data_IF_646277524737
#
_entry.id   IF_646277524737
#
_cell.length_a   1.000
_cell.length_b   1.000
_cell.length_c   1.000
_cell.angle_alpha   90.00
_cell.angle_beta   90.00
_cell.angle_gamma   90.00
#
_symmetry.space_group_name_H-M   'P 1'
#
loop_
_entity.id
_entity.type
_entity.pdbx_description
1 polymer ?
#
# COMPACT_ATOMS: atom_id res chain seq x y z
N UNK A 1 26.50 -31.44 -61.58
CA UNK A 1 27.00 -31.62 -60.03
C UNK A 1 27.45 -29.87 -59.40
N UNK A 2 26.72 -30.20 -58.00
CA UNK A 2 26.87 -29.22 -57.36
C UNK A 2 27.16 -27.53 -57.30
N UNK A 3 25.89 -26.72 -57.21
CA UNK A 3 25.00 -26.88 -55.64
C UNK A 3 25.75 -25.88 -54.58
N UNK A 4 25.40 -24.79 -54.42
CA UNK A 4 25.68 -23.77 -53.57
C UNK A 4 24.75 -22.58 -53.99
N UNK A 5 23.70 -22.55 -53.07
CA UNK A 5 22.44 -21.64 -52.70
C UNK A 5 23.32 -20.80 -51.50
N UNK A 6 23.42 -19.49 -51.75
CA UNK A 6 23.92 -18.58 -50.19
C UNK A 6 22.30 -18.54 -49.52
N UNK A 7 21.75 -18.82 -48.50
CA UNK A 7 20.75 -18.91 -48.02
C UNK A 7 21.15 -17.37 -46.73
N UNK A 8 20.79 -16.33 -47.06
CA UNK A 8 20.85 -15.11 -46.37
C UNK A 8 19.53 -15.26 -45.66
N UNK A 9 19.62 -16.01 -44.55
CA UNK A 9 18.93 -15.95 -42.83
C UNK A 9 18.57 -14.67 -42.34
N UNK A 10 17.73 -14.17 -42.96
CA UNK A 10 17.23 -12.74 -41.97
C UNK A 10 16.58 -13.52 -40.79
N UNK A 11 17.52 -13.15 -39.63
CA UNK A 11 16.83 -13.46 -38.29
C UNK A 11 16.10 -12.04 -38.05
N UNK A 12 14.89 -11.89 -38.77
CA UNK A 12 13.81 -11.14 -38.23
C UNK A 12 13.53 -11.53 -36.58
N UNK A 13 14.22 -10.85 -35.14
CA UNK A 13 14.08 -11.20 -33.90
C UNK A 13 12.60 -10.08 -33.70
N UNK A 14 11.59 -10.99 -33.31
CA UNK A 14 10.57 -10.73 -33.43
C UNK A 14 10.86 -9.88 -31.33
N UNK A 15 10.81 -8.74 -31.41
CA UNK A 15 10.81 -8.09 -30.52
C UNK A 15 9.44 -7.67 -29.72
N UNK A 16 9.52 -8.65 -29.23
CA UNK A 16 7.83 -8.65 -28.01
C UNK A 16 8.05 -7.38 -26.85
N UNK A 17 7.59 -6.58 -27.68
CA UNK A 17 6.80 -5.48 -26.54
C UNK A 17 6.33 -5.99 -25.24
N UNK A 18 7.20 -6.20 -24.41
CA UNK A 18 6.18 -6.42 -22.89
C UNK A 18 5.47 -5.24 -22.87
N UNK A 19 3.84 -4.80 -22.88
CA UNK A 19 3.26 -4.34 -22.56
C UNK A 19 3.03 -4.14 -20.75
N UNK A 20 4.16 -2.64 -20.56
CA UNK A 20 3.62 -2.75 -19.29
C UNK A 20 2.16 -2.49 -18.97
N UNK A 21 1.75 -3.69 -18.42
CA UNK A 21 0.15 -3.32 -17.71
C UNK A 21 0.38 -2.20 -16.44
N UNK A 22 0.38 -0.86 -16.65
CA UNK A 22 0.08 0.32 -15.84
C UNK A 22 -1.15 0.21 -15.49
N UNK A 23 -1.54 -0.79 -14.05
CA UNK A 23 -2.62 -0.60 -13.46
C UNK A 23 -3.69 0.47 -13.93
N UNK A 24 -4.48 0.89 -14.45
CA UNK A 24 -5.00 2.04 -14.61
C UNK A 24 -6.02 2.60 -13.18
N UNK A 25 -5.35 2.72 -12.48
CA UNK A 25 -5.93 3.40 -11.10
C UNK A 25 -6.97 4.75 -11.58
N UNK A 26 -7.90 4.35 -11.36
CA UNK A 26 -8.33 5.16 -11.94
C UNK A 26 -8.67 6.86 -10.24
N UNK A 27 -9.10 7.84 -10.34
CA UNK A 27 -9.59 8.48 -8.76
C UNK A 27 -11.09 9.29 -9.65
N UNK A 28 -11.41 8.63 -8.34
CA UNK A 28 -13.16 9.18 -7.94
C UNK A 28 -13.50 10.22 -6.81
N UNK A 29 -14.63 10.17 -6.65
CA UNK A 29 -15.00 11.32 -5.38
C UNK A 29 -16.39 10.56 -4.96
N UNK A 30 -15.98 10.41 -3.77
CA UNK A 30 -16.67 9.89 -2.60
C UNK A 30 -17.27 11.07 -1.85
N UNK A 31 -18.63 11.72 -2.09
CA UNK A 31 -19.35 13.03 -1.63
C UNK A 31 -20.01 12.59 -0.10
N UNK A 32 -19.70 13.41 0.48
CA UNK A 32 -20.25 13.56 1.90
C UNK A 32 -20.87 14.75 2.12
N UNK A 33 -22.40 14.99 2.77
CA UNK A 33 -23.31 15.97 2.53
C UNK A 33 -23.16 16.70 4.01
N UNK A 34 -23.31 18.16 3.90
CA UNK A 34 -23.22 18.90 5.27
C UNK A 34 -22.21 18.54 6.04
N UNK A 35 -20.93 18.48 5.37
CA UNK A 35 -19.65 18.17 6.10
C UNK A 35 -18.98 19.02 5.57
N UNK A 36 -17.66 19.08 6.11
CA UNK A 36 -16.05 20.06 6.10
C UNK A 36 -14.80 18.52 6.43
N UNK A 37 -13.44 18.34 5.88
CA UNK A 37 -12.83 18.75 6.06
C UNK A 37 -11.66 19.34 6.34
N UNK A 38 -11.23 19.02 7.93
CA UNK A 38 -10.27 20.81 8.22
C UNK A 38 -9.08 20.93 7.87
N UNK A 39 -8.86 21.66 7.48
CA UNK A 39 -6.56 21.63 7.43
C UNK A 39 -6.52 21.48 5.80
N UNK A 40 -5.01 20.77 5.60
CA UNK A 40 -4.68 20.24 4.10
C UNK A 40 -5.25 21.34 2.83
N UNK A 41 -5.47 22.47 3.24
CA UNK A 41 -6.11 23.35 2.43
C UNK A 41 -4.58 23.76 1.42
N UNK A 42 -4.90 23.37 0.01
CA UNK A 42 -4.05 23.51 -0.84
C UNK A 42 -4.30 25.17 -1.70
N UNK A 43 -5.56 25.27 -2.11
CA UNK A 43 -6.08 26.68 -2.34
C UNK A 43 -7.28 26.56 -2.69
N UNK A 44 -8.48 27.54 -2.96
CA UNK A 44 -9.94 27.43 -2.86
C UNK A 44 -10.32 28.21 -4.48
N UNK A 45 -10.43 27.55 -4.77
CA UNK A 45 -11.26 27.82 -6.55
C UNK A 45 -12.68 28.58 -6.42
N UNK A 46 -12.88 29.42 -7.09
CA UNK A 46 -14.10 30.55 -6.32
C UNK A 46 -14.76 30.12 -8.10
N UNK A 47 -16.33 30.70 -7.73
CA UNK A 47 -17.52 30.33 -8.70
C UNK A 47 -17.23 28.94 -9.46
N UNK A 48 -17.21 28.07 -9.07
CA UNK A 48 -16.96 26.44 -9.73
C UNK A 48 -18.67 25.98 -8.98
N UNK A 49 -19.22 25.35 -9.48
CA UNK A 49 -20.15 24.23 -9.47
C UNK A 49 -19.11 23.05 -8.64
N UNK A 50 -19.88 22.29 -7.87
CA UNK A 50 -19.54 21.15 -7.49
C UNK A 50 -18.83 20.12 -8.61
N UNK A 51 -19.53 19.71 -9.79
CA UNK A 51 -19.07 18.85 -10.47
C UNK A 51 -17.68 19.47 -11.13
N UNK A 52 -17.46 20.88 -11.33
CA UNK A 52 -15.99 21.54 -11.76
C UNK A 52 -15.12 21.37 -10.05
N UNK A 53 -15.61 21.43 -9.38
CA UNK A 53 -14.77 21.40 -7.94
C UNK A 53 -14.44 19.17 -7.86
N UNK A 54 -14.93 18.61 -8.47
CA UNK A 54 -14.47 17.57 -8.45
C UNK A 54 -13.79 17.12 -9.41
N UNK A 55 -14.02 17.81 -10.71
CA UNK A 55 -13.18 17.65 -11.50
C UNK A 55 -12.00 18.05 -11.54
N UNK A 56 -11.59 19.20 -11.32
CA UNK A 56 -10.61 19.79 -10.34
C UNK A 56 -9.58 18.96 -9.53
N UNK A 57 -10.64 18.40 -8.51
CA UNK A 57 -9.76 17.39 -7.42
C UNK A 57 -8.98 16.59 -8.26
N UNK A 58 -9.77 15.72 -9.08
CA UNK A 58 -9.48 14.58 -9.62
C UNK A 58 -8.10 15.00 -10.68
N UNK A 59 -8.26 15.78 -11.40
CA UNK A 59 -7.43 16.15 -12.11
C UNK A 59 -6.11 16.84 -11.42
N UNK A 60 -5.69 17.26 -10.42
CA UNK A 60 -4.86 17.25 -9.62
C UNK A 60 -4.67 16.33 -8.80
N UNK A 61 -3.00 16.07 -9.07
CA UNK A 61 -2.19 15.03 -8.59
C UNK A 61 -2.19 15.19 -6.73
N UNK A 62 -1.97 16.33 -6.43
CA UNK A 62 -1.65 16.59 -5.30
C UNK A 62 -3.24 16.99 -4.62
N UNK A 63 -4.34 17.01 -4.90
CA UNK A 63 -5.41 17.03 -4.46
C UNK A 63 -5.74 15.98 -3.73
N UNK A 64 -5.98 15.15 -2.30
CA UNK A 64 -6.64 13.86 -1.69
C UNK A 64 -8.30 14.37 -1.28
N UNK A 65 -8.70 15.50 -0.68
CA UNK A 65 -9.84 15.92 -0.61
C UNK A 65 -10.35 17.38 -1.06
N UNK A 66 -11.33 17.71 -0.80
CA UNK A 66 -12.10 19.10 -1.10
C UNK A 66 -13.35 19.29 -0.09
N UNK A 67 -13.84 20.51 0.22
CA UNK A 67 -14.84 21.08 0.67
C UNK A 67 -15.85 22.15 -0.20
N UNK A 68 -16.62 21.71 -0.78
CA UNK A 68 -17.35 22.91 -1.50
C UNK A 68 -18.46 23.27 -0.82
N UNK A 69 -17.98 24.78 -0.85
CA UNK A 69 -19.35 25.46 0.00
C UNK A 69 -20.71 26.10 -1.23
N UNK A 70 -21.54 25.23 -1.07
CA UNK A 70 -22.91 25.98 -1.83
C UNK A 70 -23.47 27.53 -2.24
N UNK A 71 -23.39 27.90 -1.15
CA UNK A 71 -24.00 29.03 -0.67
C UNK A 71 -23.39 30.18 -1.44
N UNK A 72 -21.68 30.24 -1.30
CA UNK A 72 -20.41 30.93 -2.08
C UNK A 72 -19.89 30.70 -3.63
N UNK A 73 -20.54 28.92 -3.43
CA UNK A 73 -19.82 28.55 -5.08
C UNK A 73 -18.25 28.55 -4.87
N UNK A 74 -17.70 28.03 -2.91
CA UNK A 74 -16.22 28.18 -3.58
C UNK A 74 -15.73 26.46 -3.14
N UNK A 75 -14.73 26.05 -3.78
CA UNK A 75 -14.07 24.68 -3.63
C UNK A 75 -12.64 24.95 -2.57
N UNK A 76 -12.69 24.61 -1.63
CA UNK A 76 -11.37 23.98 -1.04
C UNK A 76 -10.51 23.41 -1.59
N UNK A 77 -10.00 23.02 -1.84
CA UNK A 77 -8.77 21.96 -2.20
C UNK A 77 -8.39 21.47 -0.85
N UNK A 78 -7.66 20.10 -1.32
CA UNK A 78 -6.73 20.15 -0.09
C UNK A 78 -5.60 18.98 -0.10
N UNK A 79 -4.81 18.38 0.39
CA UNK A 79 -3.39 17.65 -0.23
C UNK A 79 -3.60 16.67 0.93
N UNK A 80 -4.43 16.68 2.05
CA UNK A 80 -5.26 15.33 2.56
C UNK A 80 -6.47 15.52 3.17
N UNK A 81 -6.37 14.62 4.12
CA UNK A 81 -7.70 15.06 5.25
C UNK A 81 -7.52 13.68 6.32
N UNK A 82 -8.11 14.41 7.71
CA UNK A 82 -8.51 13.71 8.91
C UNK A 82 -9.94 13.19 8.77
N UNK A 83 -10.17 14.42 9.87
CA UNK A 83 -11.14 14.31 10.37
C UNK A 83 -11.76 15.09 9.94
N UNK A 84 -13.35 14.69 9.63
CA UNK A 84 -14.52 15.11 8.62
C UNK A 84 -15.35 16.03 10.21
N UNK A 85 -16.00 16.97 10.03
CA UNK A 85 -16.97 17.64 10.92
C UNK A 85 -18.18 17.96 10.21
N UNK A 86 -19.11 18.06 11.25
CA UNK A 86 -20.40 18.51 10.47
C UNK A 86 -20.34 20.10 10.15
N UNK A 87 -20.92 20.33 8.79
CA UNK A 87 -20.81 22.15 8.35
C UNK A 87 -22.35 21.89 7.31
N UNK A 88 -23.33 22.27 7.68
CA UNK A 88 -24.47 22.47 6.98
C UNK A 88 -24.81 23.28 5.87
N UNK A 89 -24.94 23.18 4.83
CA UNK A 89 -24.39 23.62 3.27
C UNK A 89 -22.85 23.56 2.80
N UNK A 90 -22.36 22.82 3.36
CA UNK A 90 -21.07 22.18 2.46
C UNK A 90 -21.39 20.88 1.91
N UNK A 91 -20.49 19.95 1.11
CA UNK A 91 -20.01 19.29 0.43
C UNK A 91 -18.61 18.87 0.71
N UNK A 92 -18.11 17.53 0.89
CA UNK A 92 -16.90 17.17 1.48
C UNK A 92 -16.93 16.27 0.62
N UNK A 93 -15.64 16.20 -0.05
CA UNK A 93 -14.98 15.46 -1.75
C UNK A 93 -14.02 14.59 -0.89
N UNK A 94 -13.59 13.83 -0.62
CA UNK A 94 -12.70 12.39 -0.93
C UNK A 94 -12.03 11.92 -1.66
N UNK A 95 -11.06 11.67 -2.73
CA UNK A 95 -10.47 10.61 -3.89
C UNK A 95 -10.26 9.71 -3.11
N UNK A 96 -11.53 8.93 -4.21
CA UNK A 96 -10.67 7.63 -3.72
C UNK A 96 -9.87 6.69 -5.30
N UNK A 97 -9.52 5.71 -5.12
CA UNK A 97 -8.81 5.10 -6.07
C UNK A 97 -9.52 3.72 -6.41
N UNK A 98 -9.89 3.64 -7.59
CA UNK A 98 -10.87 2.83 -7.88
C UNK A 98 -9.31 2.06 -9.04
N UNK A 99 -9.59 0.34 -8.78
CA UNK A 99 -8.53 -0.11 -9.08
C UNK A 99 -9.81 -1.25 -10.38
N UNK A 100 -9.64 -1.37 -11.10
CA UNK A 100 -9.76 -2.30 -12.86
C UNK A 100 -10.01 -3.95 -11.48
N UNK A 101 -9.82 -3.67 -10.50
CA UNK A 101 -9.94 -4.97 -9.82
C UNK A 101 -11.45 -5.77 -9.29
N UNK A 102 -12.09 -6.62 -9.33
CA UNK A 102 -13.35 -6.57 -9.12
C UNK A 102 -13.49 -6.18 -7.45
N UNK A 103 -14.02 -5.83 -7.29
CA UNK A 103 -14.61 -5.10 -5.93
C UNK A 103 -15.45 -6.05 -5.30
N UNK A 104 -14.98 -7.24 -4.55
CA UNK A 104 -15.60 -8.72 -3.93
C UNK A 104 -15.99 -8.74 -2.42
N UNK A 105 -15.85 -7.15 -2.42
CA UNK A 105 -16.23 -6.62 -0.98
C UNK A 105 -15.16 -7.17 0.19
N UNK A 106 -15.30 -6.46 1.20
CA UNK A 106 -14.64 -6.36 2.59
C UNK A 106 -15.00 -8.17 2.55
N UNK A 107 -13.65 -8.84 3.15
CA UNK A 107 -13.59 -10.11 3.33
C UNK A 107 -14.26 -10.67 5.05
N UNK A 108 -15.04 -11.37 4.86
CA UNK A 108 -15.86 -12.32 6.25
C UNK A 108 -14.38 -12.02 7.25
N UNK A 109 -15.07 -11.87 8.36
CA UNK A 109 -14.50 -12.76 9.92
C UNK A 109 -14.08 -13.63 9.57
N UNK A 110 -12.38 -13.96 9.79
CA UNK A 110 -12.07 -15.09 10.35
C UNK A 110 -12.48 -15.47 11.69
N UNK A 111 -13.45 -16.54 11.86
CA UNK A 111 -14.11 -16.88 13.51
C UNK A 111 -13.12 -17.81 14.06
N UNK A 112 -12.44 -17.87 13.51
CA UNK A 112 -11.30 -18.90 14.17
C UNK A 112 -9.93 -17.94 14.29
N UNK A 113 -9.68 -17.00 14.01
CA UNK A 113 -8.66 -15.72 14.61
C UNK A 113 -9.23 -15.61 15.82
N UNK A 114 -8.51 -15.63 17.40
CA UNK A 114 -9.00 -14.81 18.18
C UNK A 114 -8.96 -13.29 18.05
N UNK A 115 -10.07 -12.64 18.76
CA UNK A 115 -9.92 -11.04 18.48
C UNK A 115 -8.72 -9.80 18.74
N UNK A 116 -8.27 -10.80 20.24
CA UNK A 116 -6.72 -10.54 20.42
C UNK A 116 -5.52 -10.45 19.17
N UNK A 117 -5.46 -11.01 18.60
CA UNK A 117 -4.91 -11.28 17.55
C UNK A 117 -4.32 -10.11 16.44
N UNK A 118 -5.29 -9.27 16.34
CA UNK A 118 -5.58 -8.40 15.42
C UNK A 118 -5.00 -7.06 16.27
N UNK A 119 -4.99 -7.08 17.79
CA UNK A 119 -4.73 -5.78 18.28
C UNK A 119 -3.07 -6.36 18.49
N UNK A 120 -3.04 -7.68 18.51
CA UNK A 120 -0.92 -8.07 18.36
C UNK A 120 -0.20 -7.57 16.90
N UNK A 121 -1.50 -8.10 16.27
CA UNK A 121 -0.26 -7.56 14.76
C UNK A 121 -0.86 -6.16 15.12
N UNK A 122 -1.56 -5.27 14.92
CA UNK A 122 -1.55 -4.01 15.62
C UNK A 122 -0.38 -3.54 15.75
N UNK A 123 -0.33 -3.73 17.22
CA UNK A 123 0.38 -3.14 17.84
C UNK A 123 2.07 -3.78 17.37
N UNK A 124 1.91 -4.62 16.74
CA UNK A 124 3.80 -5.44 15.83
C UNK A 124 3.90 -4.38 14.84
N UNK A 125 2.56 -3.78 13.84
CA UNK A 125 2.99 -2.99 12.84
C UNK A 125 3.33 -1.51 13.70
N UNK A 126 2.78 -1.02 14.43
CA UNK A 126 3.06 0.35 15.14
C UNK A 126 4.52 0.09 15.57
N UNK A 127 5.26 -0.62 16.41
CA UNK A 127 6.47 -0.96 16.49
C UNK A 127 7.52 -0.99 15.35
N UNK A 128 7.03 -1.74 14.17
CA UNK A 128 7.32 -2.15 13.28
C UNK A 128 7.94 -0.54 12.47
N UNK A 129 7.33 -0.02 12.84
CA UNK A 129 7.41 1.61 11.67
C UNK A 129 7.84 2.95 12.61
N UNK A 130 7.55 2.49 13.75
CA UNK A 130 8.21 3.62 14.85
C UNK A 130 9.25 4.03 14.97
N UNK A 131 10.51 3.82 13.99
CA UNK A 131 11.77 3.99 14.12
C UNK A 131 12.10 5.49 13.35
N UNK A 132 12.69 6.39 13.78
CA UNK A 132 13.30 7.35 13.31
C UNK A 132 14.25 6.67 12.30
N UNK A 133 14.09 6.86 11.06
CA UNK A 133 15.02 6.69 9.96
C UNK A 133 14.44 5.91 8.76
N UNK A 134 14.97 5.83 7.70
CA UNK A 134 14.82 4.84 6.44
C UNK A 134 15.29 3.54 6.92
N UNK A 135 14.88 2.62 6.16
CA UNK A 135 15.19 0.97 6.30
C UNK A 135 16.59 0.97 5.99
N UNK A 136 17.60 0.39 6.15
CA UNK A 136 18.85 0.09 5.83
C UNK A 136 19.42 -0.80 4.60
N UNK A 137 18.62 -0.82 3.47
CA UNK A 137 18.52 -1.68 2.12
C UNK A 137 17.37 -1.92 1.76
N UNK A 138 17.10 -2.82 0.42
CA UNK A 138 15.94 -3.06 0.15
C UNK A 138 15.24 -4.20 1.02
N UNK A 139 13.76 -5.01 0.84
CA UNK A 139 13.35 -5.72 1.51
C UNK A 139 13.74 -7.23 0.90
N UNK A 140 13.93 -7.28 -0.62
CA UNK A 140 14.95 -8.71 -0.72
C UNK A 140 16.07 -9.03 -0.21
N UNK A 141 16.50 -7.83 -0.21
CA UNK A 141 18.23 -7.67 0.49
C UNK A 141 18.09 -8.21 1.90
N UNK A 142 17.43 -7.66 2.78
CA UNK A 142 16.78 -7.70 4.25
C UNK A 142 16.47 -9.32 4.31
N UNK A 143 15.12 -10.14 3.73
CA UNK A 143 14.67 -10.96 3.54
C UNK A 143 15.92 -12.56 3.24
N UNK A 144 16.87 -11.71 2.37
CA UNK A 144 18.16 -12.80 2.07
C UNK A 144 18.91 -12.66 3.82
N UNK A 145 19.21 -11.60 3.94
CA UNK A 145 19.94 -11.78 5.76
C UNK A 145 19.34 -12.38 6.45
N UNK A 146 18.06 -12.58 6.83
CA UNK A 146 16.88 -13.11 7.75
C UNK A 146 17.45 -14.25 7.53
N UNK A 147 17.13 -14.99 6.20
CA UNK A 147 17.29 -16.42 5.93
C UNK A 147 18.45 -16.93 5.93
N UNK A 148 19.37 -16.29 6.30
CA UNK A 148 20.75 -16.87 6.46
C UNK A 148 21.12 -16.43 7.79
N UNK A 149 21.11 -15.68 8.63
CA UNK A 149 20.39 -15.42 10.00
C UNK A 149 20.29 -16.71 10.79
N UNK A 150 18.35 -16.93 10.54
CA UNK A 150 18.19 -17.57 10.62
C UNK A 150 18.41 -19.49 10.78
N UNK A 151 18.62 -19.57 9.47
CA UNK A 151 19.64 -20.87 9.30
C UNK A 151 20.89 -20.86 10.13
N UNK A 152 21.43 -19.60 10.99
CA UNK A 152 22.80 -20.08 11.61
C UNK A 152 22.28 -19.84 13.09
N UNK A 153 20.72 -20.26 13.06
CA UNK A 153 19.82 -20.22 15.01
C UNK A 153 20.29 -18.53 15.37
N UNK A 154 20.50 -17.43 14.49
CA UNK A 154 20.77 -16.13 15.23
C UNK A 154 19.09 -15.06 15.03
N UNK A 155 18.27 -15.69 15.84
CA UNK A 155 16.82 -15.46 16.18
C UNK A 155 16.81 -13.86 15.92
N UNK A 156 17.68 -13.01 16.66
CA UNK A 156 18.15 -11.48 17.46
C UNK A 156 18.27 -11.18 16.08
N UNK A 157 19.23 -11.44 14.80
CA UNK A 157 19.46 -10.52 14.20
C UNK A 157 18.70 -11.00 12.57
N UNK A 158 17.50 -12.28 12.47
CA UNK A 158 16.64 -12.37 12.28
C UNK A 158 15.44 -11.45 12.19
N UNK A 159 15.18 -11.16 13.50
CA UNK A 159 13.87 -10.41 13.94
C UNK A 159 14.24 -8.92 13.51
N UNK A 160 15.34 -8.49 13.92
CA UNK A 160 16.22 -7.20 13.43
C UNK A 160 15.97 -6.81 11.63
N UNK A 161 16.46 -7.92 10.58
CA UNK A 161 16.16 -8.08 9.51
C UNK A 161 15.10 -7.65 9.12
N UNK A 162 13.88 -8.72 9.37
CA UNK A 162 12.71 -8.67 9.30
C UNK A 162 12.07 -7.13 9.09
N UNK A 163 12.11 -6.83 10.68
CA UNK A 163 11.52 -5.37 10.74
C UNK A 163 11.69 -4.54 9.86
N UNK A 164 13.70 -4.46 9.17
CA UNK A 164 13.77 -3.31 8.54
C UNK A 164 13.13 -3.75 7.26
N UNK A 165 12.95 -5.29 6.57
CA UNK A 165 12.05 -5.51 5.51
C UNK A 165 11.32 -4.72 5.44
N UNK A 166 10.22 -4.75 6.48
CA UNK A 166 8.65 -4.03 6.98
C UNK A 166 8.65 -2.93 6.75
N UNK A 167 9.95 -2.25 7.06
CA UNK A 167 9.99 -0.60 6.86
C UNK A 167 10.15 0.08 5.42
N UNK A 168 11.34 -1.05 5.13
CA UNK A 168 11.45 -0.61 3.79
C UNK A 168 9.59 -0.63 2.71
N UNK A 169 9.23 -1.58 2.58
CA UNK A 169 8.17 -1.59 2.16
C UNK A 169 6.38 -2.13 2.84
N UNK A 170 6.05 -1.11 3.89
CA UNK A 170 4.99 -1.62 4.44
C UNK A 170 4.08 -2.45 4.14
N UNK A 171 3.51 -2.34 3.15
CA UNK A 171 2.58 -2.55 2.12
C UNK A 171 2.03 -3.57 1.44
N UNK A 172 3.79 -4.19 1.75
CA UNK A 172 4.14 -5.33 0.63
C UNK A 172 3.51 -7.08 1.09
N UNK A 173 2.16 -7.40 0.66
CA UNK A 173 1.56 -7.97 0.83
C UNK A 173 2.18 -9.29 0.81
N UNK A 174 2.80 -9.83 -0.54
CA UNK A 174 3.98 -11.13 -0.27
C UNK A 174 4.90 -10.66 -0.02
N UNK A 175 5.94 -9.81 1.14
CA UNK A 175 7.06 -9.60 1.80
C UNK A 175 6.44 -9.99 3.04
N UNK A 176 5.31 -9.49 3.48
CA UNK A 176 4.96 -9.92 4.95
C UNK A 176 4.12 -11.50 4.98
N UNK A 177 3.66 -12.07 3.79
CA UNK A 177 3.76 -13.60 3.72
C UNK A 177 4.38 -14.39 3.85
N UNK A 178 5.78 -14.16 2.99
CA UNK A 178 7.27 -14.79 3.13
C UNK A 178 7.76 -14.75 4.24
N UNK A 179 7.51 -13.61 5.42
CA UNK A 179 8.14 -13.34 6.22
C UNK A 179 7.64 -14.17 7.71
N UNK A 180 6.27 -14.21 7.30
CA UNK A 180 5.42 -15.35 8.60
C UNK A 180 5.74 -16.34 8.17
N UNK A 181 5.57 -17.06 7.10
CA UNK A 181 6.01 -18.45 6.51
C UNK A 181 7.49 -18.87 6.46
N UNK A 182 8.53 -18.21 6.85
CA UNK A 182 9.58 -17.65 7.38
C UNK A 182 10.02 -18.55 8.74
N UNK A 183 9.41 -17.51 9.49
CA UNK A 183 8.87 -17.70 10.98
C UNK A 183 8.40 -19.05 11.42
N UNK A 184 7.13 -19.42 10.92
CA UNK A 184 6.39 -20.38 11.51
C UNK A 184 7.26 -21.71 11.06
N UNK A 185 7.97 -21.55 9.77
CA UNK A 185 8.82 -22.88 9.70
C UNK A 185 9.67 -22.82 10.54
N UNK A 186 10.26 -22.21 11.19
CA UNK A 186 11.64 -22.04 12.33
C UNK A 186 10.60 -22.36 13.25
N UNK A 187 9.71 -22.55 14.15
CA UNK A 187 9.00 -22.55 15.43
C UNK A 187 8.72 -24.17 15.42
N UNK A 188 8.30 -24.67 14.09
CA UNK A 188 7.94 -25.86 13.96
C UNK A 188 8.89 -26.96 14.08
N UNK A 189 9.67 -26.28 13.72
CA UNK A 189 11.48 -27.31 13.58
C UNK A 189 12.18 -26.83 14.69
N UNK A 190 11.64 -26.19 15.73
CA UNK A 190 12.44 -25.81 17.17
C UNK A 190 11.50 -25.51 18.03
N UNK A 191 11.61 -26.55 19.56
CA UNK A 191 11.24 -25.80 20.18
C UNK A 191 11.24 -25.39 21.25
N UNK A 192 12.24 -24.55 20.93
CA UNK A 192 12.79 -23.37 21.99
C UNK A 192 11.61 -21.72 21.67
N UNK A 193 11.38 -21.76 23.06
CA UNK A 193 10.06 -20.50 23.24
C UNK A 193 11.19 -19.50 22.60
N UNK A 194 11.38 -18.63 21.78
CA UNK A 194 11.67 -17.44 21.09
C UNK A 194 10.11 -16.90 21.03
N UNK A 195 10.12 -15.92 22.09
CA UNK A 195 9.27 -14.49 21.65
C UNK A 195 9.37 -13.75 20.60
N UNK A 196 10.22 -13.30 20.29
CA UNK A 196 10.57 -12.46 19.27
C UNK A 196 10.12 -13.31 18.08
N UNK A 197 10.44 -14.29 17.35
CA UNK A 197 10.06 -15.59 16.75
C UNK A 197 8.82 -15.88 16.37
N UNK A 198 8.13 -16.28 17.93
CA UNK A 198 6.82 -16.45 17.94
C UNK A 198 6.23 -15.39 17.87
N UNK A 199 6.51 -14.27 17.90
CA UNK A 199 6.20 -12.64 17.98
C UNK A 199 5.27 -12.64 16.23
N UNK A 200 6.74 -12.77 15.49
CA UNK A 200 6.97 -12.60 14.04
C UNK A 200 6.10 -13.39 13.17
N UNK A 201 6.14 -15.06 13.65
CA UNK A 201 5.05 -15.83 13.07
C UNK A 201 3.60 -15.59 12.80
N UNK A 202 2.85 -14.73 14.12
CA UNK A 202 1.77 -14.34 14.37
C UNK A 202 1.27 -13.41 13.58
N UNK A 203 2.14 -12.43 12.95
CA UNK A 203 1.72 -11.16 12.93
C UNK A 203 1.67 -11.55 10.86
#
# INVERSE_FOLDING_TARGET
MRSTLIAVLCLTGAVFSTHANAQDVRRDVELTQDSDYFGFDLRAEKNVSLDQCQAICVGDPACRAFTYNSKVQWCFLKSDFDKIGSFPGAVAGKIVEISNEPDIGAAPRLDFVPEGTLDEATRFRARALSGKGESIGSASELMNIARAALAANRTDETARAIMQAIKAEPENADLLLQMSRLASGWLAANSSYDYRMQEIATS
#
